data_IF_439207149143
#
_entry.id   IF_439207149143
#
_cell.length_a   1.000
_cell.length_b   1.000
_cell.length_c   1.000
_cell.angle_alpha   90.00
_cell.angle_beta   90.00
_cell.angle_gamma   90.00
#
_symmetry.space_group_name_H-M   'P 1'
#
loop_
_entity.id
_entity.type
_entity.pdbx_description
1 polymer ?
#
# COMPACT_ATOMS: atom_id res chain seq x y z
N UNK A 1 20.64 -21.40 -29.13
CA UNK A 1 19.40 -20.90 -29.60
C UNK A 1 18.48 -20.27 -28.21
N UNK A 2 17.84 -19.44 -28.20
CA UNK A 2 16.88 -19.09 -27.49
C UNK A 2 15.88 -18.64 -27.79
N UNK A 3 14.53 -19.32 -27.77
CA UNK A 3 13.30 -18.48 -28.33
C UNK A 3 12.69 -17.45 -27.14
N UNK A 4 13.25 -16.45 -27.58
CA UNK A 4 12.30 -15.35 -27.14
C UNK A 4 10.72 -15.15 -27.68
N UNK A 5 9.92 -15.36 -26.57
CA UNK A 5 8.35 -14.73 -26.67
C UNK A 5 8.44 -12.83 -27.23
N UNK A 6 8.27 -13.14 -28.59
CA UNK A 6 8.39 -12.06 -29.16
C UNK A 6 6.98 -10.88 -29.22
N UNK A 7 6.35 -11.16 -28.08
CA UNK A 7 5.46 -10.05 -27.68
C UNK A 7 5.87 -9.42 -26.42
N UNK A 8 6.83 -9.53 -25.65
CA UNK A 8 7.21 -9.14 -24.43
C UNK A 8 7.79 -7.35 -24.71
N UNK A 9 7.03 -6.64 -24.13
CA UNK A 9 7.88 -5.54 -23.75
C UNK A 9 9.12 -5.05 -23.62
N UNK A 10 9.47 -4.29 -24.19
CA UNK A 10 11.16 -4.03 -23.55
C UNK A 10 11.61 -3.41 -21.94
N UNK A 11 10.18 -3.06 -21.49
CA UNK A 11 10.02 -2.69 -20.18
C UNK A 11 9.92 -3.67 -19.31
N UNK A 12 9.06 -4.87 -19.51
CA UNK A 12 9.07 -5.82 -18.93
C UNK A 12 10.70 -7.16 -18.62
N UNK A 13 11.25 -6.85 -20.31
CA UNK A 13 12.29 -7.68 -20.28
C UNK A 13 13.72 -6.99 -19.70
N UNK A 14 13.35 -5.49 -19.34
CA UNK A 14 14.38 -4.79 -18.90
C UNK A 14 13.79 -4.91 -16.51
N UNK A 15 13.00 -5.08 -16.28
CA UNK A 15 12.37 -5.74 -15.04
C UNK A 15 12.49 -6.52 -14.51
N UNK A 16 12.39 -7.74 -15.73
CA UNK A 16 12.71 -9.12 -15.32
C UNK A 16 14.38 -9.75 -15.63
N UNK A 17 15.28 -8.65 -15.81
CA UNK A 17 16.74 -8.66 -15.92
C UNK A 17 17.55 -8.25 -14.60
N UNK A 18 16.66 -6.64 -14.35
CA UNK A 18 16.86 -6.28 -13.11
C UNK A 18 16.54 -7.32 -11.80
N UNK A 19 15.67 -8.13 -11.80
CA UNK A 19 15.12 -9.24 -10.72
C UNK A 19 15.95 -10.21 -10.68
N UNK A 20 16.09 -10.88 -11.87
CA UNK A 20 17.24 -11.61 -11.90
C UNK A 20 18.63 -11.81 -11.44
N UNK A 21 19.49 -10.27 -11.10
CA UNK A 21 20.76 -9.44 -11.51
C UNK A 21 20.10 -8.64 -10.57
N UNK A 22 20.07 -8.91 -8.64
CA UNK A 22 20.42 -7.16 -7.90
C UNK A 22 21.23 -6.72 -7.99
N UNK A 23 21.38 -5.21 -8.14
CA UNK A 23 22.81 -4.36 -7.84
C UNK A 23 23.25 -4.08 -9.54
N UNK A 24 22.75 -4.34 -10.67
CA UNK A 24 23.20 -4.28 -12.08
C UNK A 24 22.92 -2.65 -12.50
N UNK A 25 23.73 -2.09 -13.40
CA UNK A 25 23.92 -1.18 -13.69
C UNK A 25 23.54 -0.87 -14.73
N UNK A 26 22.55 0.07 -15.50
CA UNK A 26 22.22 0.42 -16.60
C UNK A 26 22.87 0.27 -17.95
N UNK A 27 24.13 0.37 -17.64
CA UNK A 27 25.17 -0.36 -18.88
C UNK A 27 24.75 -1.95 -19.21
N UNK A 28 25.14 -2.78 -18.36
CA UNK A 28 25.11 -4.11 -17.99
C UNK A 28 23.49 -4.56 -18.69
N UNK A 29 22.85 -3.76 -18.42
CA UNK A 29 21.08 -3.56 -19.10
C UNK A 29 21.19 -3.77 -20.49
N UNK A 30 22.01 -2.17 -21.10
CA UNK A 30 21.87 -2.32 -22.51
C UNK A 30 22.88 -2.90 -23.22
N UNK A 31 23.88 -3.33 -22.45
CA UNK A 31 24.61 -4.59 -23.42
C UNK A 31 23.93 -5.90 -23.59
N UNK A 32 23.25 -6.68 -22.62
CA UNK A 32 22.37 -7.66 -22.09
C UNK A 32 21.38 -7.82 -22.97
N UNK A 33 20.76 -6.59 -23.08
CA UNK A 33 19.17 -6.68 -24.21
C UNK A 33 19.50 -5.46 -25.36
N UNK A 34 21.18 -5.62 -25.80
CA UNK A 34 21.45 -5.23 -26.98
C UNK A 34 20.92 -4.04 -27.29
N UNK A 35 20.60 -2.84 -26.07
CA UNK A 35 19.80 -1.64 -26.72
C UNK A 35 20.89 -0.34 -26.41
N UNK A 36 20.18 0.68 -26.87
CA UNK A 36 21.02 2.07 -26.45
C UNK A 36 21.30 2.51 -25.16
N UNK A 37 22.26 2.41 -24.43
CA UNK A 37 22.79 2.90 -23.06
C UNK A 37 21.77 3.94 -22.55
N UNK A 38 21.35 4.97 -23.65
CA UNK A 38 20.61 6.16 -22.97
C UNK A 38 19.02 5.49 -22.79
N UNK A 39 18.65 4.41 -23.84
CA UNK A 39 17.00 4.11 -23.90
C UNK A 39 17.36 3.15 -22.40
N UNK A 40 18.14 2.12 -22.09
CA UNK A 40 18.40 1.78 -21.00
C UNK A 40 17.87 2.60 -19.71
N UNK A 41 18.92 3.16 -19.81
CA UNK A 41 18.85 4.81 -18.54
C UNK A 41 17.12 5.33 -18.31
N UNK A 42 16.78 5.68 -19.65
CA UNK A 42 15.20 6.23 -19.59
C UNK A 42 14.45 5.23 -19.49
N UNK A 43 13.92 3.85 -19.39
CA UNK A 43 13.51 2.56 -19.10
C UNK A 43 13.85 2.44 -17.68
N UNK A 44 14.87 2.26 -17.26
CA UNK A 44 15.35 2.29 -15.27
C UNK A 44 14.55 3.42 -15.12
N UNK A 45 14.61 4.67 -15.41
CA UNK A 45 14.39 5.93 -14.69
C UNK A 45 12.81 6.23 -14.85
N UNK A 46 12.07 5.87 -15.76
CA UNK A 46 10.65 5.72 -15.89
C UNK A 46 10.18 4.27 -14.84
N UNK A 47 10.89 3.07 -14.76
CA UNK A 47 10.94 2.52 -13.84
C UNK A 47 10.73 2.69 -12.32
N UNK A 48 11.78 3.24 -11.97
CA UNK A 48 12.10 4.04 -10.67
C UNK A 48 10.51 4.78 -10.46
N UNK A 49 10.76 5.75 -11.54
CA UNK A 49 9.53 6.87 -10.70
C UNK A 49 8.18 6.07 -10.60
N UNK A 50 8.17 4.82 -11.69
CA UNK A 50 7.09 4.33 -11.04
C UNK A 50 6.90 3.04 -9.87
N UNK A 51 8.19 3.40 -9.45
CA UNK A 51 8.12 2.65 -7.75
C UNK A 51 8.59 1.29 -7.67
N UNK A 52 8.43 0.98 -9.13
CA UNK A 52 8.99 -0.91 -9.72
C UNK A 52 10.38 -1.22 -9.20
N UNK A 53 11.50 0.14 -9.30
CA UNK A 53 13.21 -0.58 -8.93
C UNK A 53 13.28 0.50 -8.40
N UNK A 54 14.26 0.20 -7.49
CA UNK A 54 14.88 1.54 -6.83
C UNK A 54 16.49 1.34 -7.23
N UNK A 55 17.02 2.64 -6.96
CA UNK A 55 18.44 2.59 -7.11
C UNK A 55 19.27 2.92 -6.19
N UNK A 56 20.27 1.94 -5.66
CA UNK A 56 21.04 2.17 -4.84
C UNK A 56 22.76 1.92 -5.13
N UNK A 57 23.34 2.91 -5.27
CA UNK A 57 24.47 3.78 -5.60
C UNK A 57 24.38 3.41 -6.96
N UNK A 58 25.21 2.98 -7.89
CA UNK A 58 25.30 2.20 -8.93
C UNK A 58 24.27 1.75 -9.84
N UNK A 59 23.65 0.70 -8.54
CA UNK A 59 22.94 -0.43 -9.06
C UNK A 59 21.16 -0.31 -9.32
N UNK A 60 20.55 -1.21 -10.17
CA UNK A 60 19.25 -1.21 -9.28
C UNK A 60 18.86 -2.08 -8.92
N UNK A 61 17.87 -2.44 -8.19
CA UNK A 61 17.05 -3.65 -7.45
C UNK A 61 15.47 -3.63 -7.26
N UNK A 62 15.04 -4.59 -7.92
CA UNK A 62 13.80 -4.55 -8.11
C UNK A 62 13.25 -4.07 -6.72
N UNK A 63 11.50 -3.67 -6.62
CA UNK A 63 10.72 -3.34 -5.35
C UNK A 63 9.92 -5.05 -5.48
N UNK A 64 8.98 -4.47 -4.08
CA UNK A 64 8.15 -6.09 -4.16
C UNK A 64 6.50 -5.82 -5.24
N UNK A 65 6.76 -4.26 -5.44
CA UNK A 65 5.68 -3.81 -6.71
C UNK A 65 6.34 -4.40 -7.99
N UNK A 66 7.70 -4.06 -8.20
CA UNK A 66 8.21 -4.83 -9.32
C UNK A 66 8.02 -6.26 -9.79
N UNK A 67 8.47 -7.03 -8.45
CA UNK A 67 8.34 -8.32 -8.57
C UNK A 67 6.48 -8.60 -8.78
N UNK A 68 5.81 -8.12 -8.17
CA UNK A 68 4.22 -8.30 -8.52
C UNK A 68 3.71 -8.06 -9.51
N UNK A 69 4.25 -6.89 -10.39
CA UNK A 69 4.29 -6.63 -11.98
C UNK A 69 4.56 -7.92 -12.69
N UNK A 70 5.31 -8.33 -11.79
CA UNK A 70 6.03 -9.20 -13.35
C UNK A 70 5.57 -10.65 -12.95
N UNK A 71 5.10 -10.97 -12.01
CA UNK A 71 4.15 -12.26 -11.65
C UNK A 71 3.00 -12.14 -12.29
N UNK A 72 2.17 -11.04 -12.27
CA UNK A 72 0.95 -10.62 -13.37
C UNK A 72 1.21 -10.88 -13.95
N UNK A 73 1.92 -10.22 -14.63
CA UNK A 73 2.19 -10.35 -16.51
C UNK A 73 2.54 -11.76 -17.37
N UNK A 74 3.02 -12.42 -16.60
CA UNK A 74 3.26 -14.04 -16.49
C UNK A 74 1.78 -14.59 -16.74
N UNK A 75 0.82 -14.30 -15.78
CA UNK A 75 -0.74 -14.89 -15.92
C UNK A 75 -1.42 -14.41 -16.30
N UNK A 76 -1.13 -13.04 -17.25
CA UNK A 76 -1.50 -11.91 -18.25
C UNK A 76 -1.57 -12.53 -19.79
N UNK A 77 -0.67 -13.64 -20.35
CA UNK A 77 -0.86 -13.96 -21.58
C UNK A 77 -2.34 -14.87 -22.05
N UNK A 78 -3.89 -14.96 -20.81
CA UNK A 78 -5.05 -15.16 -21.43
C UNK A 78 -5.89 -13.91 -21.62
N UNK A 79 -5.49 -12.83 -20.73
CA UNK A 79 -6.38 -11.53 -20.24
C UNK A 79 -6.26 -10.56 -20.33
N UNK A 80 -5.82 -9.75 -22.08
CA UNK A 80 -6.02 -8.14 -22.12
C UNK A 80 -7.23 -8.16 -22.89
N UNK A 81 -8.88 -7.85 -22.27
CA UNK A 81 -9.43 -7.60 -22.32
C UNK A 81 -10.62 -7.46 -21.23
N UNK A 82 -9.89 -6.99 -19.99
CA UNK A 82 -10.75 -6.49 -19.06
C UNK A 82 -10.97 -6.85 -17.59
N UNK A 83 -10.30 -5.52 -17.20
CA UNK A 83 -11.14 -5.29 -15.45
C UNK A 83 -9.73 -5.68 -14.57
N UNK A 84 -10.06 -5.51 -13.17
CA UNK A 84 -9.58 -5.99 -11.75
C UNK A 84 -9.52 -6.97 -11.52
N UNK A 85 -8.93 -7.95 -10.72
CA UNK A 85 -7.97 -7.51 -9.19
C UNK A 85 -7.67 -8.66 -8.83
N UNK A 86 -6.71 -8.47 -7.70
CA UNK A 86 -6.13 -9.11 -6.22
C UNK A 86 -6.12 -10.41 -6.98
N UNK A 87 -5.43 -11.33 -5.59
CA UNK A 87 -4.40 -12.80 -5.31
C UNK A 87 -4.59 -13.19 -4.00
N UNK A 88 -4.21 -14.68 -3.92
CA UNK A 88 -4.31 -15.75 -5.36
C UNK A 88 -4.75 -17.40 -4.51
N UNK A 89 -4.55 -17.75 -3.52
CA UNK A 89 -4.21 -19.32 -3.55
C UNK A 89 -4.99 -19.92 -3.00
N UNK A 90 -4.93 -21.82 -2.82
CA UNK A 90 -3.78 -22.29 -4.05
C UNK A 90 -5.12 -23.74 -4.75
N UNK A 91 -4.18 -24.31 -5.51
CA UNK A 91 -4.80 -25.45 -6.03
C UNK A 91 -5.72 -26.61 -5.29
N UNK A 92 -6.55 -27.07 -6.12
CA UNK A 92 -6.79 -28.53 -6.39
C UNK A 92 -7.83 -28.80 -7.53
N UNK A 93 -8.00 -29.78 -8.22
CA UNK A 93 -8.84 -30.07 -9.35
C UNK A 93 -9.36 -29.26 -10.79
N UNK A 94 -8.50 -29.33 -11.84
CA UNK A 94 -8.98 -28.85 -12.88
C UNK A 94 -10.14 -30.17 -12.80
N UNK A 95 -11.26 -29.98 -12.77
CA UNK A 95 -12.43 -30.58 -13.71
C UNK A 95 -13.42 -29.67 -14.86
N UNK A 96 -12.73 -29.93 -16.18
CA UNK A 96 -13.58 -29.34 -17.26
C UNK A 96 -14.77 -29.33 -17.06
N UNK A 97 -15.19 -27.53 -17.43
CA UNK A 97 -16.59 -27.58 -17.37
C UNK A 97 -17.16 -27.67 -18.60
N UNK A 98 -18.39 -28.46 -19.39
CA UNK A 98 -19.01 -28.49 -20.24
C UNK A 98 -19.32 -26.74 -20.58
N UNK A 99 -19.37 -26.36 -21.90
CA UNK A 99 -19.51 -25.52 -22.13
C UNK A 99 -21.21 -25.01 -21.81
N UNK A 100 -21.71 -23.90 -20.56
CA UNK A 100 -22.55 -23.98 -20.09
C UNK A 100 -24.00 -23.09 -21.26
N UNK A 101 -23.59 -23.49 -22.62
CA UNK A 101 -24.73 -22.68 -23.53
C UNK A 101 -25.90 -24.28 -24.22
N UNK A 102 -25.61 -25.25 -23.60
CA UNK A 102 -25.89 -26.44 -24.32
C UNK A 102 -26.86 -27.04 -23.67
N UNK A 103 -27.24 -26.97 -22.51
CA UNK A 103 -28.03 -27.99 -21.30
C UNK A 103 -29.20 -27.50 -21.12
N UNK A 104 -30.22 -28.32 -21.29
CA UNK A 104 -31.82 -28.48 -20.51
C UNK A 104 -31.73 -27.39 -19.78
N UNK A 105 -32.89 -27.05 -18.93
CA UNK A 105 -33.14 -25.72 -17.98
C UNK A 105 -32.88 -26.54 -16.42
N UNK A 106 -33.55 -28.15 -16.85
CA UNK A 106 -33.39 -28.43 -15.39
C UNK A 106 -31.98 -29.77 -14.93
N UNK A 107 -31.11 -30.00 -15.67
CA UNK A 107 -29.92 -30.09 -15.81
C UNK A 107 -29.04 -29.26 -15.31
N UNK A 108 -29.34 -27.70 -15.80
CA UNK A 108 -28.62 -27.09 -15.53
C UNK A 108 -29.11 -26.32 -13.98
N UNK A 109 -30.35 -26.59 -13.34
CA UNK A 109 -30.36 -26.25 -12.70
C UNK A 109 -29.84 -27.27 -11.39
N UNK A 110 -30.22 -28.19 -11.65
CA UNK A 110 -29.33 -29.42 -10.99
C UNK A 110 -27.33 -29.71 -11.06
N UNK A 111 -27.12 -28.94 -11.79
CA UNK A 111 -25.54 -28.86 -11.80
C UNK A 111 -25.28 -27.52 -11.31
N UNK A 112 -25.94 -26.71 -10.98
CA UNK A 112 -26.29 -25.19 -10.17
C UNK A 112 -26.23 -25.51 -8.72
N UNK A 113 -27.25 -26.59 -8.00
CA UNK A 113 -27.42 -26.79 -6.98
C UNK A 113 -26.06 -27.83 -6.20
N UNK A 114 -25.33 -28.81 -7.47
CA UNK A 114 -24.14 -29.26 -6.78
C UNK A 114 -23.65 -28.21 -6.72
N UNK A 115 -23.27 -27.52 -7.34
CA UNK A 115 -21.74 -26.21 -7.32
C UNK A 115 -22.14 -25.55 -6.22
N UNK A 116 -23.31 -25.03 -5.68
CA UNK A 116 -23.79 -24.45 -4.32
C UNK A 116 -23.59 -25.41 -3.58
N UNK A 117 -23.63 -26.30 -3.35
CA UNK A 117 -23.55 -27.32 -2.30
C UNK A 117 -21.52 -27.52 -2.33
N UNK A 118 -21.05 -28.04 -3.27
CA UNK A 118 -19.46 -27.88 -3.42
C UNK A 118 -18.85 -26.69 -2.98
N UNK A 119 -19.86 -25.48 -2.94
CA UNK A 119 -19.34 -24.48 -2.80
C UNK A 119 -19.31 -23.96 -1.11
N UNK A 120 -20.79 -24.30 -0.40
CA UNK A 120 -20.59 -24.57 0.81
C UNK A 120 -20.05 -25.31 2.00
N UNK A 121 -19.63 -26.29 1.11
CA UNK A 121 -18.91 -27.23 2.04
C UNK A 121 -17.40 -26.52 1.75
N UNK A 122 -17.20 -25.55 0.72
CA UNK A 122 -15.74 -25.51 0.59
C UNK A 122 -15.86 -23.79 1.90
N UNK A 123 -16.85 -23.32 1.91
CA UNK A 123 -16.84 -22.19 2.86
C UNK A 123 -16.71 -22.85 4.06
N UNK A 124 -17.25 -23.61 4.37
CA UNK A 124 -16.97 -24.35 5.78
C UNK A 124 -15.68 -25.02 6.09
N UNK A 125 -15.35 -25.84 5.35
CA UNK A 125 -13.36 -25.72 5.60
C UNK A 125 -12.80 -24.40 5.77
N UNK A 126 -13.08 -23.28 5.40
CA UNK A 126 -12.45 -22.36 5.39
C UNK A 126 -12.52 -21.69 6.23
N UNK A 127 -13.92 -21.86 7.11
CA UNK A 127 -14.42 -21.26 8.57
C UNK A 127 -13.80 -21.84 9.23
N UNK A 128 -13.40 -23.44 9.28
CA UNK A 128 -13.03 -23.96 10.48
C UNK A 128 -11.24 -24.14 10.05
N UNK A 129 -10.99 -23.91 9.09
CA UNK A 129 -9.56 -23.25 9.15
C UNK A 129 -9.21 -22.15 9.93
N UNK A 130 -10.16 -20.91 9.18
CA UNK A 130 -10.04 -19.60 9.80
C UNK A 130 -9.85 -19.88 11.30
N UNK A 131 -11.50 -20.19 11.76
CA UNK A 131 -11.26 -20.60 13.26
C UNK A 131 -10.40 -21.30 13.93
N UNK A 132 -9.43 -22.40 13.36
CA UNK A 132 -8.77 -22.44 13.91
C UNK A 132 -7.24 -21.91 14.01
N UNK A 133 -7.06 -20.84 13.05
CA UNK A 133 -5.79 -20.04 12.33
C UNK A 133 -6.47 -19.06 13.25
N UNK A 134 -7.55 -18.51 14.26
CA UNK A 134 -7.69 -17.59 14.85
C UNK A 134 -7.62 -17.81 16.20
N UNK A 135 -7.87 -18.88 16.90
CA UNK A 135 -7.66 -19.68 17.97
C UNK A 135 -6.20 -20.41 17.99
N UNK A 136 -5.12 -20.06 17.41
CA UNK A 136 -3.77 -19.92 17.38
C UNK A 136 -3.10 -19.07 17.04
N UNK A 137 -3.43 -18.36 16.29
CA UNK A 137 -2.84 -16.84 16.16
C UNK A 137 -3.50 -15.75 16.78
N UNK A 138 -4.35 -15.28 17.58
CA UNK A 138 -5.36 -14.50 18.11
C UNK A 138 -4.62 -12.99 18.46
N UNK A 139 -3.32 -12.69 17.34
CA UNK A 139 -3.35 -10.96 17.19
C UNK A 139 -2.79 -10.60 16.06
N UNK A 140 -3.98 -10.53 15.22
CA UNK A 140 -3.99 -9.75 13.70
C UNK A 140 -5.43 -9.92 13.15
N UNK A 141 -6.13 -9.02 13.46
CA UNK A 141 -7.40 -9.04 13.14
C UNK A 141 -7.11 -7.21 12.49
N UNK A 142 -7.70 -7.40 11.29
CA UNK A 142 -7.88 -5.87 10.40
C UNK A 142 -9.39 -6.60 10.22
N UNK A 143 -10.34 -5.68 10.12
CA UNK A 143 -11.41 -5.61 10.22
C UNK A 143 -11.49 -4.30 9.17
N UNK A 144 -11.63 -4.17 7.99
CA UNK A 144 -12.72 -3.01 7.47
C UNK A 144 -13.91 -3.03 7.82
N UNK A 145 -14.66 -1.36 6.79
CA UNK A 145 -15.06 -0.86 8.43
C UNK A 145 -16.75 -1.25 7.96
N UNK A 146 -17.54 -1.04 8.85
CA UNK A 146 -18.78 -1.10 9.41
C UNK A 146 -19.16 0.12 9.32
N UNK A 147 -20.41 1.38 8.19
CA UNK A 147 -20.65 2.54 8.66
C UNK A 147 -21.76 1.80 9.55
N UNK A 148 -21.65 2.86 10.76
CA UNK A 148 -22.95 2.82 11.60
C UNK A 148 -22.52 2.25 13.11
N UNK A 149 -22.78 3.52 13.67
CA UNK A 149 -22.68 3.60 15.13
C UNK A 149 -22.71 2.12 16.22
N UNK A 150 -21.83 2.08 17.06
CA UNK A 150 -21.79 1.25 18.40
C UNK A 150 -20.82 1.24 19.00
N UNK A 151 -20.92 2.03 20.37
CA UNK A 151 -19.85 1.98 21.10
C UNK A 151 -18.91 0.81 21.47
N UNK A 152 -17.84 1.00 21.83
CA UNK A 152 -16.69 0.59 22.79
C UNK A 152 -16.19 -0.94 22.59
N UNK A 153 -15.21 -0.65 21.32
CA UNK A 153 -14.17 -1.70 21.54
C UNK A 153 -12.62 -1.31 21.72
N UNK A 154 -12.39 -1.73 22.88
CA UNK A 154 -10.60 -0.76 23.78
C UNK A 154 -10.12 0.00 23.16
N UNK A 155 -10.35 1.30 23.48
CA UNK A 155 -9.62 2.70 23.86
C UNK A 155 -8.14 1.99 23.69
N UNK A 156 -6.77 2.42 22.74
CA UNK A 156 -5.77 2.22 22.93
C UNK A 156 -5.67 3.28 23.84
N UNK A 157 -4.65 3.02 25.00
CA UNK A 157 -4.03 3.77 25.90
C UNK A 157 -3.18 4.79 24.85
N UNK A 158 -3.96 6.25 25.14
CA UNK A 158 -2.83 7.19 24.48
C UNK A 158 -1.33 7.78 24.18
N UNK A 159 -1.07 8.25 23.42
CA UNK A 159 0.53 8.63 23.76
C UNK A 159 0.42 9.68 24.57
N UNK A 160 1.42 9.56 25.70
CA UNK A 160 1.50 10.25 26.73
C UNK A 160 2.26 11.42 26.37
N UNK A 161 2.22 11.88 25.43
CA UNK A 161 2.78 13.34 25.15
C UNK A 161 1.97 13.58 23.51
N UNK A 162 1.30 14.81 23.35
CA UNK A 162 0.21 14.90 22.32
C UNK A 162 1.19 15.00 21.01
N UNK A 163 2.55 15.38 21.44
CA UNK A 163 3.52 15.55 20.19
C UNK A 163 4.73 15.31 20.73
N UNK A 164 5.30 14.34 19.86
CA UNK A 164 7.13 13.93 19.97
C UNK A 164 7.52 13.39 19.05
N UNK A 165 8.90 13.22 18.95
CA UNK A 165 9.86 13.23 17.69
C UNK A 165 9.72 11.79 17.12
N UNK A 166 9.50 11.77 15.69
CA UNK A 166 9.62 9.73 15.54
C UNK A 166 10.80 8.97 16.06
N UNK A 167 11.29 9.65 16.04
CA UNK A 167 12.64 8.93 16.66
C UNK A 167 12.75 8.45 18.16
N UNK A 168 12.02 9.41 19.11
CA UNK A 168 11.27 9.68 20.48
C UNK A 168 10.78 8.71 20.66
N UNK A 169 9.66 8.64 19.54
CA UNK A 169 8.21 7.50 19.53
C UNK A 169 8.65 5.98 19.36
N UNK A 170 9.28 6.22 18.50
CA UNK A 170 10.02 4.47 18.10
C UNK A 170 11.09 4.14 19.33
N UNK A 171 12.07 5.19 19.79
CA UNK A 171 13.16 4.88 20.65
C UNK A 171 12.13 3.94 22.24
N UNK A 172 10.94 4.63 22.66
CA UNK A 172 10.43 4.75 23.95
C UNK A 172 8.49 3.23 23.75
N UNK A 173 8.52 3.29 22.04
CA UNK A 173 7.05 2.98 21.90
C UNK A 173 7.18 2.19 21.00
N UNK A 174 8.34 1.55 20.37
CA UNK A 174 8.01 0.71 18.73
C UNK A 174 6.98 0.13 18.64
N UNK A 175 5.98 -0.70 19.66
CA UNK A 175 5.08 -1.33 19.28
C UNK A 175 3.49 -0.62 18.83
N UNK A 176 3.47 0.16 19.90
CA UNK A 176 2.25 1.16 20.08
C UNK A 176 2.32 2.02 19.21
N UNK A 177 3.39 2.63 18.62
CA UNK A 177 3.78 3.79 17.72
C UNK A 177 3.27 3.14 16.08
N UNK A 178 3.50 1.89 16.04
CA UNK A 178 2.59 1.09 14.63
C UNK A 178 0.98 0.96 14.86
N UNK A 179 0.72 0.90 16.00
CA UNK A 179 -0.78 0.10 16.21
C UNK A 179 -1.38 1.46 16.32
N UNK A 180 -0.76 2.81 17.00
CA UNK A 180 -1.36 3.91 16.92
C UNK A 180 -1.59 4.82 15.44
N UNK A 181 -0.47 4.25 14.52
CA UNK A 181 -0.37 4.97 12.90
C UNK A 181 -1.53 4.08 12.40
N UNK A 182 -2.11 2.42 12.63
CA UNK A 182 -2.99 1.76 12.27
C UNK A 182 -4.39 1.94 12.13
N UNK A 183 -4.48 2.58 13.88
CA UNK A 183 -5.67 3.07 14.25
C UNK A 183 -5.75 4.42 13.96
N UNK A 184 -4.96 5.24 13.00
CA UNK A 184 -5.15 6.53 13.13
C UNK A 184 -5.20 7.44 14.20
N UNK A 185 -4.71 6.86 15.71
CA UNK A 185 -4.57 7.89 16.86
C UNK A 185 -3.22 8.69 16.65
N UNK A 186 -2.31 8.45 15.82
CA UNK A 186 -1.46 9.42 15.31
C UNK A 186 -1.56 9.70 14.38
N UNK A 187 -0.89 11.05 14.20
CA UNK A 187 -0.66 11.59 12.40
C UNK A 187 1.15 11.87 12.53
N UNK A 188 1.90 11.19 11.42
CA UNK A 188 3.04 11.79 11.05
C UNK A 188 3.18 13.11 11.13
N UNK A 189 3.95 14.20 10.92
CA UNK A 189 3.84 15.46 10.64
C UNK A 189 5.41 15.83 10.51
N UNK A 190 6.10 15.61 9.30
CA UNK A 190 7.40 15.72 9.05
C UNK A 190 8.00 14.28 9.88
N UNK A 191 9.17 15.35 10.90
CA UNK A 191 9.66 14.63 11.74
C UNK A 191 9.12 14.58 13.22
N UNK A 192 7.74 14.70 13.45
CA UNK A 192 6.80 14.36 14.65
C UNK A 192 5.64 13.55 14.46
N UNK A 193 5.71 13.11 15.63
CA UNK A 193 4.61 12.31 15.29
C UNK A 193 3.39 12.92 16.59
N UNK A 194 2.22 13.45 16.03
CA UNK A 194 1.24 14.25 16.85
C UNK A 194 0.00 13.64 17.11
N UNK A 195 -0.75 13.44 17.91
CA UNK A 195 -2.24 12.65 18.82
C UNK A 195 -2.81 13.35 17.72
N UNK A 196 -4.01 12.84 17.10
CA UNK A 196 -4.92 13.16 15.88
C UNK A 196 -5.94 14.28 16.68
N UNK A 197 -6.30 14.29 17.49
CA UNK A 197 -7.14 14.88 18.99
C UNK A 197 -6.47 16.32 18.53
N UNK A 198 -5.01 16.34 19.43
CA UNK A 198 -4.14 17.22 19.10
C UNK A 198 -3.82 17.97 17.82
N UNK A 199 -3.96 17.75 17.00
CA UNK A 199 -3.67 17.92 15.73
C UNK A 199 -5.25 18.69 15.65
N UNK A 200 -6.04 18.45 15.57
CA UNK A 200 -7.74 18.82 14.99
C UNK A 200 -8.00 20.17 15.97
N UNK A 201 -7.56 19.85 17.30
CA UNK A 201 -7.17 21.28 18.33
C UNK A 201 -6.83 22.14 17.58
N UNK A 202 -5.46 22.12 17.57
CA UNK A 202 -4.55 22.74 16.97
C UNK A 202 -4.79 23.34 15.48
N UNK A 203 -5.67 22.66 14.78
CA UNK A 203 -5.88 22.85 13.36
C UNK A 203 -7.49 24.03 13.33
N UNK A 204 -8.32 24.00 14.86
CA UNK A 204 -9.02 24.83 14.71
C UNK A 204 -8.19 26.53 14.98
N UNK A 205 -7.40 26.45 15.31
CA UNK A 205 -6.81 28.14 15.65
C UNK A 205 -6.03 28.62 14.04
N UNK A 206 -6.62 27.86 13.11
CA UNK A 206 -5.89 28.64 11.64
C UNK A 206 -7.45 29.57 11.20
N UNK A 207 -7.44 30.12 10.55
CA UNK A 207 -6.58 31.16 9.96
C UNK A 207 -5.60 31.62 11.53
N UNK A 208 -4.46 31.81 11.86
CA UNK A 208 -3.61 32.05 12.91
C UNK A 208 -2.47 33.35 12.20
N UNK A 209 -3.22 34.52 12.99
CA UNK A 209 -2.34 35.45 12.88
C UNK A 209 -0.71 35.55 13.16
N UNK A 210 0.04 36.23 12.37
CA UNK A 210 1.66 36.18 12.34
C UNK A 210 1.84 36.59 13.80
N UNK A 211 1.79 36.94 14.42
CA UNK A 211 1.39 37.68 15.89
C UNK A 211 1.25 36.94 16.93
N UNK A 212 0.24 35.87 16.34
CA UNK A 212 0.37 34.81 17.69
C UNK A 212 1.10 33.37 17.38
N UNK A 213 1.69 33.42 16.43
CA UNK A 213 2.44 32.51 16.66
C UNK A 213 3.60 32.53 17.08
N UNK A 214 4.04 33.80 17.29
CA UNK A 214 4.93 34.15 18.51
C UNK A 214 4.47 33.62 20.02
N UNK A 215 3.29 33.71 20.05
CA UNK A 215 2.84 33.25 21.67
C UNK A 215 2.21 31.52 21.08
N UNK A 216 2.26 31.14 20.52
CA UNK A 216 2.44 29.73 20.77
C UNK A 216 3.27 28.99 21.98
N UNK A 217 1.99 28.10 22.63
CA UNK A 217 3.07 26.83 23.57
C UNK A 217 4.22 26.40 22.71
N UNK A 218 5.93 26.04 23.64
CA UNK A 218 6.51 25.63 22.65
C UNK A 218 6.30 24.37 21.81
N UNK A 219 5.50 23.30 22.13
CA UNK A 219 4.92 22.23 21.31
C UNK A 219 4.08 22.69 20.20
N UNK A 220 3.15 23.59 20.25
CA UNK A 220 2.58 24.19 19.33
C UNK A 220 3.05 24.40 17.85
N UNK A 221 4.11 25.71 18.62
CA UNK A 221 5.23 25.90 17.93
C UNK A 221 6.59 25.63 17.21
N UNK A 222 6.68 24.29 17.64
CA UNK A 222 7.26 23.12 16.97
C UNK A 222 6.20 22.23 15.78
N UNK A 223 5.15 22.01 16.25
CA UNK A 223 4.31 21.36 15.32
C UNK A 223 4.50 22.91 14.33
N UNK A 224 3.80 23.90 14.85
CA UNK A 224 3.76 24.91 13.44
C UNK A 224 5.08 24.93 12.38
N UNK A 225 6.20 24.37 13.19
CA UNK A 225 7.31 25.21 12.41
C UNK A 225 7.54 23.60 10.98
N UNK A 226 6.74 22.63 11.75
CA UNK A 226 7.20 21.21 10.93
C UNK A 226 5.83 21.42 9.90
N UNK A 227 4.84 22.23 10.32
CA UNK A 227 3.64 22.06 9.17
C UNK A 227 4.18 23.08 8.61
N UNK A 228 5.32 23.83 9.00
CA UNK A 228 5.56 24.97 7.29
C UNK A 228 6.59 24.59 6.95
N UNK A 229 7.41 23.55 7.20
CA UNK A 229 8.15 23.04 6.55
C UNK A 229 7.62 21.52 5.56
N UNK A 230 6.78 21.35 6.03
CA UNK A 230 6.00 20.06 5.06
C UNK A 230 5.10 21.01 3.86
N UNK A 231 5.20 22.20 3.94
CA UNK A 231 4.23 23.38 3.15
C UNK A 231 2.77 23.03 3.13
N UNK A 232 2.40 22.49 4.40
CA UNK A 232 0.79 22.34 5.19
C UNK A 232 0.51 23.27 5.92
N UNK A 233 1.31 24.32 5.79
CA UNK A 233 0.40 25.84 6.14
C UNK A 233 1.20 26.75 5.08
N UNK A 234 0.49 27.75 4.65
CA UNK A 234 0.97 29.20 3.74
C UNK A 234 0.66 30.34 4.70
N UNK A 235 1.39 31.27 4.58
CA UNK A 235 1.08 32.63 4.86
C UNK A 235 0.32 33.47 3.84
N UNK A 236 -0.71 33.41 4.14
CA UNK A 236 -1.84 34.51 3.15
C UNK A 236 -1.86 35.50 3.75
N UNK A 237 -1.67 36.62 2.17
CA UNK A 237 -1.79 38.36 2.59
C UNK A 237 -0.94 39.00 3.28
N UNK A 238 0.28 37.95 3.75
CA UNK A 238 1.19 38.46 4.94
C UNK A 238 1.23 38.52 6.40
N UNK A 239 0.41 38.05 6.22
CA UNK A 239 -0.59 38.62 7.53
C UNK A 239 -0.85 37.35 8.96
N UNK A 240 -1.62 36.28 7.89
CA UNK A 240 -1.93 35.01 8.79
C UNK A 240 -1.62 33.80 8.45
N UNK A 241 -1.41 32.62 8.56
CA UNK A 241 -1.27 31.40 8.31
C UNK A 241 -2.70 30.57 7.95
N UNK A 242 -2.70 29.66 7.17
CA UNK A 242 -3.88 29.46 6.48
C UNK A 242 -3.50 27.46 6.17
N UNK A 243 -4.04 27.07 6.22
CA UNK A 243 -3.45 25.24 6.07
C UNK A 243 -4.02 25.12 5.12
N UNK A 244 -3.36 24.03 4.05
CA UNK A 244 -3.23 24.17 2.49
C UNK A 244 -4.00 23.02 2.18
N UNK A 245 -4.21 21.94 3.17
CA UNK A 245 -4.61 20.71 2.79
C UNK A 245 -5.64 20.41 3.89
N UNK A 246 -6.91 19.87 4.16
CA UNK A 246 -7.48 19.51 5.66
C UNK A 246 -6.54 18.27 6.20
N UNK A 247 -6.26 18.67 7.11
CA UNK A 247 -5.26 17.40 8.33
C UNK A 247 -6.01 16.09 8.41
N UNK A 248 -6.34 15.28 7.96
CA UNK A 248 -7.36 13.95 7.47
C UNK A 248 -6.84 12.80 8.48
#
# INVERSE_FOLDING_TARGET
>A
MHDLSKDETLTAKILRFVMENPGVSAKDVAEYLAISPNLARNVLQKLRDKGLVRKEGRGFYITPRGEWLLSRAKTSRVEEAGKEQVVEPPAEARVSEPSAAEMPGEDRCRALEERIRNLEERLRRVEEIVAKFVKTGGQSGVPEPPRGDVERGKQLPRPPKPVMSVQEALAQYPGMLEQWRIEGVVVQVGNLVVERRFLAEFAKKFPLPVDEVERLDPVERALFEELRREALVILHSGREYRLVKNLS
#
